data_IF_030580115673
#
_entry.id   IF_030580115673
#
_cell.length_a   1.000
_cell.length_b   1.000
_cell.length_c   1.000
_cell.angle_alpha   90.00
_cell.angle_beta   90.00
_cell.angle_gamma   90.00
#
_symmetry.space_group_name_H-M   'P 1'
#
loop_
_entity.id
_entity.type
_entity.pdbx_description
1 polymer ?
#
# COMPACT_ATOMS: atom_id res chain seq x y z
N UNK A 1 -5.68 20.45 -20.50
CA UNK A 1 -5.70 19.01 -20.27
C UNK A 1 -4.17 18.26 -19.23
N UNK A 2 -4.96 18.12 -18.28
CA UNK A 2 -3.93 17.64 -17.17
C UNK A 2 -4.32 16.22 -17.26
N UNK A 3 -2.71 15.39 -17.55
CA UNK A 3 -3.16 14.05 -17.71
C UNK A 3 -3.64 13.56 -16.72
N UNK A 4 -4.17 12.03 -16.65
CA UNK A 4 -5.06 11.46 -15.79
C UNK A 4 -3.86 11.29 -14.53
N UNK A 5 -4.15 11.20 -13.52
CA UNK A 5 -3.23 11.03 -11.93
C UNK A 5 -2.92 9.46 -11.91
N UNK A 6 -1.66 9.22 -12.13
CA UNK A 6 -1.07 7.34 -12.45
C UNK A 6 -1.77 6.76 -11.41
N UNK A 7 -2.31 5.35 -11.67
CA UNK A 7 -2.92 4.45 -10.60
C UNK A 7 -1.19 4.53 -9.71
N UNK A 8 -1.98 4.43 -8.46
CA UNK A 8 -0.71 4.39 -7.67
C UNK A 8 -1.01 2.76 -7.31
N UNK A 9 0.69 2.13 -7.43
CA UNK A 9 0.60 0.25 -7.57
C UNK A 9 1.48 0.18 -5.91
N UNK A 10 1.22 1.09 -5.09
CA UNK A 10 1.75 0.65 -3.67
C UNK A 10 1.09 0.80 -2.73
N UNK A 11 0.96 -0.29 -2.01
CA UNK A 11 -0.38 -0.30 -0.74
C UNK A 11 0.33 -0.10 0.20
N UNK A 12 1.40 0.78 0.54
CA UNK A 12 1.62 1.70 1.38
C UNK A 12 0.66 3.03 1.20
N UNK A 13 0.45 2.99 0.18
CA UNK A 13 -0.13 4.37 -0.60
C UNK A 13 -1.77 4.43 -0.04
N UNK A 14 -2.25 3.63 -0.03
CA UNK A 14 -3.75 3.34 0.33
C UNK A 14 -3.69 3.00 1.60
N UNK A 15 -2.90 2.74 2.60
CA UNK A 15 -2.57 2.99 4.30
C UNK A 15 -2.84 3.80 4.91
N UNK A 16 -1.64 4.53 4.53
CA UNK A 16 -0.98 5.53 5.10
C UNK A 16 -0.94 7.52 3.83
N UNK A 17 -1.47 6.76 2.55
CA UNK A 17 -1.33 8.38 1.36
C UNK A 17 -0.02 8.90 1.06
N UNK A 18 0.97 7.81 1.44
CA UNK A 18 2.09 7.91 0.99
C UNK A 18 3.38 6.65 0.37
N UNK A 19 4.02 6.80 -0.26
CA UNK A 19 5.07 5.68 -0.53
C UNK A 19 6.12 5.22 0.07
N UNK A 20 6.11 3.68 0.43
CA UNK A 20 7.24 3.68 1.74
C UNK A 20 6.96 3.71 2.94
N UNK A 21 5.93 3.09 3.13
CA UNK A 21 4.88 2.76 4.59
C UNK A 21 4.89 2.32 5.38
N UNK A 22 4.04 1.57 5.99
CA UNK A 22 4.05 0.65 7.25
C UNK A 22 4.28 -1.03 5.93
N UNK A 23 3.00 -0.81 5.12
CA UNK A 23 3.19 -2.00 4.51
C UNK A 23 4.46 -2.56 3.55
N UNK A 24 5.51 -1.36 3.47
CA UNK A 24 6.93 -1.70 2.78
C UNK A 24 7.31 -2.21 3.55
N UNK A 25 7.32 -1.54 4.69
CA UNK A 25 7.95 -2.38 6.20
C UNK A 25 7.88 -3.71 6.72
N UNK A 26 6.67 -3.83 6.82
CA UNK A 26 6.19 -5.36 7.17
C UNK A 26 7.10 -6.27 5.73
N UNK A 27 6.18 -5.92 4.68
CA UNK A 27 6.74 -7.45 3.30
C UNK A 27 8.09 -7.55 3.88
N UNK A 28 9.12 -6.07 3.83
CA UNK A 28 10.66 -6.64 4.23
C UNK A 28 10.91 -7.63 5.43
N UNK A 29 9.85 -7.63 6.67
CA UNK A 29 10.12 -8.37 7.47
C UNK A 29 9.41 -9.67 7.52
N UNK A 30 8.52 -9.98 6.33
CA UNK A 30 8.20 -11.24 6.10
C UNK A 30 9.12 -12.15 5.28
N UNK A 31 9.81 -10.86 4.30
CA UNK A 31 10.44 -11.31 3.47
C UNK A 31 12.50 -11.75 4.50
N UNK A 32 12.28 -11.27 5.34
CA UNK A 32 13.60 -11.28 6.17
C UNK A 32 13.36 -12.84 6.66
N UNK A 33 11.81 -13.41 7.01
CA UNK A 33 11.85 -14.71 7.43
C UNK A 33 12.09 -15.94 6.62
N UNK A 34 12.61 -15.49 5.03
CA UNK A 34 12.73 -16.40 4.56
C UNK A 34 14.27 -16.24 3.58
N UNK A 35 14.28 -17.23 2.68
CA UNK A 35 15.46 -17.29 1.88
C UNK A 35 15.14 -16.18 0.61
N UNK A 36 14.15 -15.44 0.18
CA UNK A 36 13.86 -15.18 -1.30
C UNK A 36 14.14 -13.56 -0.92
N UNK A 37 14.70 -13.05 -1.88
CA UNK A 37 15.28 -11.58 -2.02
C UNK A 37 14.90 -11.13 -3.09
N UNK A 38 14.42 -9.66 -3.09
CA UNK A 38 14.75 -9.04 -4.20
C UNK A 38 15.80 -8.85 -5.16
N UNK A 39 15.52 -8.51 -6.97
CA UNK A 39 16.41 -8.87 -7.43
C UNK A 39 16.25 -7.22 -7.88
N UNK A 40 16.99 -6.38 -7.06
CA UNK A 40 16.83 -5.13 -7.49
C UNK A 40 17.34 -4.60 -8.74
N UNK A 41 18.23 -5.17 -9.64
CA UNK A 41 18.65 -5.22 -11.09
C UNK A 41 17.53 -5.51 -12.28
N UNK A 42 16.35 -6.18 -11.89
CA UNK A 42 15.14 -6.37 -12.08
C UNK A 42 13.84 -5.69 -11.88
N UNK A 43 13.80 -5.88 -11.03
CA UNK A 43 12.70 -4.87 -10.53
C UNK A 43 13.09 -3.74 -9.55
N UNK A 44 12.74 -2.44 -9.34
CA UNK A 44 12.97 -1.21 -9.27
C UNK A 44 12.14 -0.69 -7.93
N UNK A 45 11.23 -1.02 -8.57
CA UNK A 45 9.76 -0.09 -6.89
C UNK A 45 10.08 -1.08 -5.75
N UNK A 46 9.46 -0.90 -4.75
CA UNK A 46 9.21 -0.86 -3.49
C UNK A 46 8.87 -2.06 -3.38
N UNK A 47 8.91 -2.91 -2.17
CA UNK A 47 8.18 -4.88 -1.96
C UNK A 47 6.98 -4.26 -1.82
N UNK A 48 6.27 -2.90 -1.66
CA UNK A 48 4.96 -3.18 -1.16
C UNK A 48 4.29 -2.60 -2.69
N UNK A 49 4.74 -3.04 -4.11
CA UNK A 49 4.61 -2.34 -5.18
C UNK A 49 3.28 -3.91 -5.13
N UNK A 50 1.86 -3.83 -5.95
CA UNK A 50 0.74 -4.45 -5.46
C UNK A 50 1.36 -5.93 -6.51
N UNK A 51 2.09 -6.00 -7.83
CA UNK A 51 2.39 -6.86 -8.90
C UNK A 51 3.65 -7.43 -7.65
N UNK A 52 4.26 -7.07 -6.91
CA UNK A 52 5.77 -7.74 -6.30
C UNK A 52 5.08 -8.62 -5.27
N UNK A 53 3.94 -7.84 -4.29
CA UNK A 53 3.45 -8.43 -3.31
C UNK A 53 2.67 -10.13 -3.84
N UNK A 54 1.97 -9.72 -5.03
CA UNK A 54 1.24 -11.09 -5.88
C UNK A 54 1.96 -11.84 -6.31
N UNK A 55 3.44 -11.91 -6.17
CA UNK A 55 4.15 -12.48 -7.00
C UNK A 55 4.61 -13.46 -5.99
N UNK A 56 5.03 -12.12 -4.77
CA UNK A 56 5.70 -13.06 -3.41
C UNK A 56 4.75 -14.03 -2.89
N UNK A 57 3.08 -13.91 -2.40
CA UNK A 57 2.51 -14.40 -2.59
C UNK A 57 2.20 -16.11 -2.66
N UNK A 58 2.41 -15.98 -4.50
CA UNK A 58 2.76 -16.94 -5.25
C UNK A 58 4.04 -17.37 -5.08
N UNK A 59 5.09 -17.34 -4.33
CA UNK A 59 6.11 -17.97 -4.07
C UNK A 59 5.76 -18.48 -2.38
N UNK A 60 5.20 -17.78 -1.83
CA UNK A 60 4.75 -18.37 -0.53
C UNK A 60 4.09 -19.57 -0.41
N UNK A 61 3.18 -20.17 -1.25
CA UNK A 61 2.02 -20.80 -1.30
C UNK A 61 2.63 -22.59 -1.23
N UNK A 62 2.45 -23.17 -0.32
CA UNK A 62 2.94 -24.34 -0.37
C UNK A 62 4.32 -24.53 0.18
N UNK A 63 5.11 -23.45 0.30
CA UNK A 63 6.57 -23.62 0.89
C UNK A 63 6.49 -22.61 2.43
N UNK A 64 5.85 -21.67 2.43
CA UNK A 64 5.91 -20.70 3.26
C UNK A 64 5.00 -20.25 4.33
N UNK A 65 3.96 -20.94 4.59
CA UNK A 65 2.59 -20.96 4.96
C UNK A 65 2.22 -19.79 6.05
N UNK A 66 3.21 -19.87 7.31
CA UNK A 66 2.88 -18.61 7.96
C UNK A 66 2.80 -17.22 7.50
N UNK A 67 3.98 -17.22 6.25
CA UNK A 67 4.20 -16.25 5.67
C UNK A 67 3.11 -15.45 4.67
N UNK A 68 2.65 -16.49 3.94
CA UNK A 68 1.33 -16.47 3.43
C UNK A 68 0.50 -15.89 4.04
N UNK A 69 -0.16 -16.66 5.05
CA UNK A 69 -1.42 -15.58 6.09
C UNK A 69 -1.10 -14.64 6.44
N UNK A 70 0.82 -14.28 6.96
CA UNK A 70 0.74 -13.39 7.12
C UNK A 70 0.80 -11.93 6.09
N UNK A 71 1.09 -12.04 4.74
CA UNK A 71 0.82 -11.11 4.14
C UNK A 71 -0.40 -10.62 3.69
N UNK A 72 -1.09 -12.07 3.04
CA UNK A 72 -2.49 -11.94 3.31
C UNK A 72 -3.60 -10.74 4.38
N UNK A 73 -3.17 -11.18 5.32
CA UNK A 73 -3.85 -10.83 6.43
C UNK A 73 -3.42 -9.16 6.80
N UNK A 74 -1.63 -9.37 6.93
CA UNK A 74 -1.43 -7.48 7.37
C UNK A 74 -1.26 -6.80 6.39
N UNK A 75 -1.23 -6.84 4.82
CA UNK A 75 -0.40 -6.00 3.99
C UNK A 75 -1.76 -5.99 2.67
N UNK A 76 -2.13 -7.42 2.45
CA UNK A 76 -2.92 -7.47 0.96
C UNK A 76 -4.37 -7.13 1.77
N UNK A 77 -5.31 -8.02 2.17
CA UNK A 77 -6.45 -7.71 3.05
C UNK A 77 -6.95 -6.18 3.20
N UNK A 78 -6.03 -5.63 4.17
CA UNK A 78 -6.38 -4.17 4.99
C UNK A 78 -6.69 -2.97 3.05
N UNK A 79 -5.62 -3.18 2.31
CA UNK A 79 -5.45 -2.47 1.35
C UNK A 79 -5.66 -2.63 0.02
N UNK A 80 -6.40 -3.85 -0.27
CA UNK A 80 -6.65 -4.00 -1.86
C UNK A 80 -7.53 -3.59 -2.04
N UNK A 81 -8.74 -3.48 -1.28
CA UNK A 81 -9.79 -2.64 -2.09
C UNK A 81 -10.15 -1.22 -2.42
N UNK A 82 -9.04 -0.97 -2.07
CA UNK A 82 -8.88 0.40 -2.14
C UNK A 82 -8.00 0.79 -4.01
N UNK A 83 -7.37 -0.13 -3.76
CA UNK A 83 -6.88 -0.25 -5.18
C UNK A 83 -7.54 -0.91 -6.24
N UNK A 84 -8.38 -1.96 -5.87
CA UNK A 84 -9.15 -1.88 -6.75
C UNK A 84 -10.56 -1.79 -7.04
N UNK A 85 -10.67 -0.80 -6.77
CA UNK A 85 -11.73 0.44 -6.63
C UNK A 85 -11.04 1.51 -7.88
N UNK A 86 -10.30 2.07 -7.11
CA UNK A 86 -9.35 3.02 -8.06
C UNK A 86 -8.62 2.42 -9.63
N UNK A 87 -8.57 1.11 -9.30
CA UNK A 87 -7.83 0.72 -10.60
C UNK A 87 -9.42 0.25 -11.74
N UNK A 88 -10.39 0.29 -11.36
CA UNK A 88 -11.53 -0.14 -11.91
C UNK A 88 -12.24 1.22 -12.28
N UNK A 89 -11.79 2.56 -11.37
CA UNK A 89 -12.47 3.65 -11.74
C UNK A 89 -11.45 4.93 -12.72
N UNK A 90 -10.34 4.11 -13.01
CA UNK A 90 -9.48 4.81 -13.98
C UNK A 90 -9.75 5.40 -15.61
N UNK A 91 -9.74 6.07 -15.85
CA UNK A 91 -10.09 6.88 -16.83
C UNK A 91 -9.68 6.13 -17.26
N UNK A 92 -8.32 5.18 -17.77
CA UNK A 92 -7.76 4.53 -18.96
C UNK A 92 -7.99 3.32 -18.77
N UNK A 93 -8.37 2.98 -17.95
CA UNK A 93 -8.69 1.57 -17.17
C UNK A 93 -9.70 0.53 -17.75
N UNK A 94 -10.19 0.96 -19.37
CA UNK A 94 -11.17 -0.09 -19.83
C UNK A 94 -11.44 -1.79 -20.15
N UNK A 95 -9.62 -1.89 -20.33
CA UNK A 95 -9.02 -3.21 -20.48
C UNK A 95 -9.20 -4.11 -18.72
N UNK A 96 -8.60 -2.76 -18.20
CA UNK A 96 -8.60 -3.18 -16.50
C UNK A 96 -9.41 -3.41 -15.72
N UNK A 97 -10.67 -3.05 -16.40
CA UNK A 97 -12.30 -3.29 -15.20
C UNK A 97 -12.19 -4.20 -15.12
N UNK A 98 -12.25 -5.35 -16.82
CA UNK A 98 -12.47 -7.18 -16.10
C UNK A 98 -11.58 -7.34 -15.12
N UNK A 99 -10.44 -7.10 -14.96
CA UNK A 99 -9.35 -7.64 -14.23
C UNK A 99 -9.65 -7.32 -12.76
N UNK A 100 -10.00 -5.87 -12.63
CA UNK A 100 -9.97 -5.33 -11.46
C UNK A 100 -11.85 -6.37 -10.37
N UNK A 101 -12.42 -6.82 -11.37
CA UNK A 101 -13.49 -7.24 -11.09
C UNK A 101 -13.39 -8.75 -10.70
N UNK A 102 -12.40 -9.56 -11.74
CA UNK A 102 -11.67 -10.70 -10.92
C UNK A 102 -10.53 -10.64 -9.94
N UNK A 103 -10.07 -9.72 -9.42
CA UNK A 103 -9.26 -9.66 -8.78
C UNK A 103 -10.36 -9.60 -7.26
N UNK A 104 -11.14 -8.44 -7.26
CA UNK A 104 -12.32 -8.36 -6.43
C UNK A 104 -12.63 -9.74 -5.96
N UNK A 105 -13.19 -10.54 -6.61
CA UNK A 105 -13.82 -11.82 -6.67
C UNK A 105 -12.43 -12.77 -5.95
N UNK A 106 -11.79 -13.02 -6.52
CA UNK A 106 -10.29 -13.19 -6.05
C UNK A 106 -10.03 -13.32 -4.90
N UNK A 107 -9.64 -11.89 -4.13
CA UNK A 107 -9.65 -11.44 -2.81
C UNK A 107 -10.76 -12.10 -1.86
N UNK A 108 -12.17 -11.65 -2.76
CA UNK A 108 -13.50 -12.22 -1.90
C UNK A 108 -13.62 -13.83 -1.25
N UNK A 109 -12.44 -14.44 -2.24
CA UNK A 109 -12.63 -16.26 -2.38
C UNK A 109 -11.27 -15.74 -1.00
N UNK A 110 -10.45 -15.44 -0.96
CA UNK A 110 -9.19 -16.01 -0.06
C UNK A 110 -9.28 -15.11 1.14
N UNK A 111 -10.34 -14.19 1.20
CA UNK A 111 -10.95 -14.08 2.83
C UNK A 111 -11.70 -15.35 3.43
N UNK A 112 -12.24 -15.76 2.62
CA UNK A 112 -13.17 -16.84 2.76
C UNK A 112 -11.87 -18.62 2.99
N UNK A 113 -11.48 -18.63 2.57
CA UNK A 113 -10.11 -19.63 2.55
C UNK A 113 -9.23 -19.07 3.80
N UNK A 114 -8.67 -18.20 4.00
CA UNK A 114 -8.11 -17.65 5.14
C UNK A 114 -8.50 -16.96 6.49
N UNK A 115 -10.08 -17.45 6.64
CA UNK A 115 -10.63 -16.85 7.63
C UNK A 115 -10.33 -15.91 7.94
N UNK A 116 -9.97 -14.60 7.08
CA UNK A 116 -9.89 -13.26 6.95
C UNK A 116 -11.23 -12.45 6.43
N UNK A 117 -11.76 -12.23 7.40
CA UNK A 117 -12.87 -10.74 7.07
C UNK A 117 -12.77 -9.60 6.48
N UNK A 118 -13.01 -9.21 5.39
CA UNK A 118 -12.78 -7.48 5.03
C UNK A 118 -12.45 -6.72 6.60
N UNK A 119 -11.49 -5.98 6.46
CA UNK A 119 -11.42 -5.14 7.30
C UNK A 119 -12.11 -3.87 7.49
N UNK A 120 -12.98 -3.80 8.57
CA UNK A 120 -13.67 -2.20 8.93
C UNK A 120 -12.64 -1.03 8.61
N UNK A 121 -12.86 -0.01 7.56
CA UNK A 121 -11.92 0.68 7.52
C UNK A 121 -12.21 1.70 8.15
N UNK A 122 -11.43 2.34 9.08
CA UNK A 122 -11.63 3.37 9.77
C UNK A 122 -11.16 4.80 9.16
N UNK A 123 -11.77 5.49 8.71
CA UNK A 123 -11.51 6.83 8.09
C UNK A 123 -10.68 7.03 8.43
N UNK A 124 -8.83 6.78 8.36
CA UNK A 124 -7.97 7.81 8.43
C UNK A 124 -8.03 8.78 7.42
N UNK A 125 -8.55 10.12 7.83
CA UNK A 125 -8.48 11.37 6.53
C UNK A 125 -7.29 11.33 6.13
N UNK A 126 -7.60 10.80 4.43
CA UNK A 126 -7.06 10.30 3.71
C UNK A 126 -5.81 11.88 3.71
N UNK A 127 -4.63 11.85 3.96
CA UNK A 127 -3.28 12.87 4.36
C UNK A 127 -3.66 13.16 2.65
N UNK A 128 -3.73 14.48 2.23
CA UNK A 128 -3.57 15.11 1.34
C UNK A 128 -2.26 14.72 0.06
N UNK A 129 -2.55 13.48 -0.40
CA UNK A 129 -1.01 12.94 -1.10
C UNK A 129 0.47 13.50 -0.84
N UNK A 130 0.25 13.82 0.51
CA UNK A 130 2.03 14.18 0.53
C UNK A 130 2.42 13.46 0.79
N UNK A 131 4.17 13.56 0.31
CA UNK A 131 5.15 12.27 0.93
C UNK A 131 5.28 12.57 2.11
N UNK A 132 6.00 11.43 2.91
CA UNK A 132 6.40 11.41 4.18
C UNK A 132 7.26 12.71 4.41
N UNK A 133 8.47 12.97 3.90
CA UNK A 133 9.02 14.39 3.57
C UNK A 133 8.86 15.47 3.42
N UNK A 134 7.49 15.37 3.13
CA UNK A 134 6.89 16.62 2.73
C UNK A 134 6.10 16.81 4.23
N UNK A 135 5.77 16.44 4.92
CA UNK A 135 4.98 16.20 6.29
C UNK A 135 5.29 16.21 7.27
N UNK A 136 6.72 15.87 7.38
CA UNK A 136 8.13 16.42 8.14
C UNK A 136 8.27 17.60 8.13
N UNK A 137 8.39 17.58 6.85
CA UNK A 137 8.56 19.63 6.37
C UNK A 137 7.40 20.55 6.63
N UNK A 138 6.44 19.84 6.70
CA UNK A 138 5.78 20.87 7.10
C UNK A 138 5.61 21.12 8.18
N UNK A 139 5.48 19.79 9.60
CA UNK A 139 5.81 19.76 10.88
C UNK A 139 6.57 20.50 11.12
N UNK A 140 7.60 20.43 11.23
CA UNK A 140 8.90 21.39 11.03
C UNK A 140 9.11 22.68 11.10
N UNK A 141 8.14 23.43 9.85
CA UNK A 141 7.79 24.33 9.54
C UNK A 141 7.31 25.26 10.71
N UNK A 142 6.02 24.86 10.41
CA UNK A 142 4.77 24.48 11.86
C UNK A 142 5.82 25.15 13.22
N UNK A 143 6.54 24.15 13.62
CA UNK A 143 7.18 24.44 14.60
C UNK A 143 7.84 25.36 14.76
N UNK A 144 8.41 25.61 13.41
CA UNK A 144 9.20 26.58 13.64
C UNK A 144 8.57 28.30 13.83
N UNK A 145 7.46 28.26 12.68
CA UNK A 145 6.57 29.01 12.82
C UNK A 145 6.07 29.77 14.48
N UNK A 146 5.99 28.81 15.29
CA UNK A 146 5.49 28.66 16.14
C UNK A 146 6.27 29.30 17.37
N UNK A 147 7.55 29.33 17.33
CA UNK A 147 8.61 29.08 17.86
C UNK A 147 9.12 31.06 17.74
N UNK A 148 9.19 31.18 16.74
CA UNK A 148 9.01 32.80 16.34
C UNK A 148 7.69 33.60 16.33
N UNK A 149 6.50 33.28 16.53
CA UNK A 149 5.50 33.98 17.25
C UNK A 149 5.84 34.09 18.27
N UNK A 150 6.01 33.13 19.28
CA UNK A 150 5.79 33.26 20.55
C UNK A 150 7.21 33.79 21.24
N UNK A 151 7.72 34.50 20.52
CA UNK A 151 9.25 34.97 21.00
C UNK A 151 8.92 36.76 20.66
N UNK A 152 7.69 37.07 19.92
CA UNK A 152 7.21 38.54 19.98
C UNK A 152 6.09 38.66 20.93
N UNK A 153 5.98 38.20 22.05
CA UNK A 153 4.65 38.47 22.63
C UNK A 153 5.33 38.02 24.20
N UNK A 154 6.36 39.22 24.55
CA UNK A 154 7.27 39.44 25.66
C UNK A 154 7.29 41.00 25.64
#
# INVERSE_FOLDING_TARGET
NTPPCPLRNSLSFYDEGYEVGHACADVRKILAKTNIRRDESKFKENEDNVGFVFTLMNEFIGKFDECEEELFKNIINPNIDDFIENLYEHKNSEIYKDVAVLLNEFIAFERVALNSPKPVKIDHKKSDGLSRSESIRREKNRIRKLRTEGTYAK
#
